data_IF_261042859767
#
_entry.id   IF_261042859767
#
_cell.length_a   1.000
_cell.length_b   1.000
_cell.length_c   1.000
_cell.angle_alpha   90.00
_cell.angle_beta   90.00
_cell.angle_gamma   90.00
#
_symmetry.space_group_name_H-M   'P 1'
#
loop_
_entity.id
_entity.type
_entity.pdbx_description
1 polymer ?
#
# COMPACT_ATOMS: atom_id res chain seq x y z
N UNK A 1 13.00 28.96 -13.69
CA UNK A 1 11.92 28.96 -12.80
C UNK A 1 11.69 27.62 -12.92
N UNK A 2 12.34 26.05 -13.13
CA UNK A 2 11.48 25.01 -13.99
C UNK A 2 11.87 24.34 -13.96
N UNK A 3 12.74 23.79 -12.35
CA UNK A 3 12.60 22.48 -11.79
C UNK A 3 11.31 22.13 -10.95
N UNK A 4 10.64 22.30 -10.32
CA UNK A 4 9.51 22.08 -9.63
C UNK A 4 8.08 21.28 -10.47
N UNK A 5 8.39 21.08 -11.55
CA UNK A 5 7.21 20.65 -12.51
C UNK A 5 8.00 19.69 -12.25
N UNK A 6 9.15 19.43 -13.42
CA UNK A 6 9.86 18.98 -13.55
C UNK A 6 10.46 17.02 -12.66
N UNK A 7 10.45 17.75 -11.59
CA UNK A 7 10.71 16.99 -10.28
C UNK A 7 9.62 16.59 -9.76
N UNK A 8 8.11 16.63 -10.06
CA UNK A 8 6.64 16.32 -9.74
C UNK A 8 6.31 15.32 -10.56
N UNK A 9 6.57 15.84 -12.32
CA UNK A 9 6.39 14.59 -13.41
C UNK A 9 7.35 13.20 -12.57
N UNK A 10 8.37 13.44 -12.51
CA UNK A 10 9.34 12.34 -12.32
C UNK A 10 9.34 11.48 -11.07
N UNK A 11 8.10 12.18 -10.06
CA UNK A 11 8.02 11.32 -8.89
C UNK A 11 7.07 10.67 -9.30
N UNK A 12 5.62 11.53 -9.77
CA UNK A 12 4.55 10.46 -10.69
C UNK A 12 4.91 9.50 -11.62
N UNK A 13 5.82 9.65 -12.61
CA UNK A 13 6.48 8.43 -13.77
C UNK A 13 6.87 7.22 -12.67
N UNK A 14 7.42 7.79 -11.44
CA UNK A 14 8.36 7.04 -11.09
C UNK A 14 7.19 6.00 -9.47
N UNK A 15 6.38 6.74 -9.44
CA UNK A 15 5.33 6.13 -8.75
C UNK A 15 4.29 5.26 -9.71
N UNK A 16 4.50 5.91 -11.00
CA UNK A 16 3.36 4.51 -11.36
C UNK A 16 3.95 3.42 -12.16
N UNK A 17 5.68 3.77 -12.21
CA UNK A 17 6.50 2.11 -12.72
C UNK A 17 6.36 1.46 -11.36
N UNK A 18 6.24 1.71 -10.34
CA UNK A 18 6.14 1.49 -8.62
C UNK A 18 5.06 0.54 -8.78
N UNK A 19 4.09 0.99 -9.12
CA UNK A 19 2.89 0.62 -9.22
C UNK A 19 2.97 -0.79 -10.45
N UNK A 20 3.14 -0.47 -11.15
CA UNK A 20 3.44 -1.32 -12.39
C UNK A 20 4.41 -2.87 -12.32
N UNK A 21 5.53 -2.35 -11.56
CA UNK A 21 6.55 -3.16 -11.49
C UNK A 21 6.16 -4.43 -10.00
N UNK A 22 5.60 -3.76 -8.83
CA UNK A 22 5.64 -4.30 -7.72
C UNK A 22 4.10 -4.39 -7.09
N UNK A 23 3.00 -3.29 -7.58
CA UNK A 23 1.97 -4.00 -7.10
C UNK A 23 1.00 -4.93 -8.16
N UNK A 24 1.01 -4.56 -9.45
CA UNK A 24 0.54 -5.47 -10.27
C UNK A 24 0.54 -7.01 -10.03
N UNK A 25 1.43 -7.29 -9.93
CA UNK A 25 2.38 -8.88 -9.72
C UNK A 25 1.54 -9.40 -8.66
N UNK A 26 1.50 -8.29 -7.56
CA UNK A 26 1.28 -8.96 -5.92
C UNK A 26 0.03 -8.90 -6.08
N UNK A 27 -0.94 -7.92 -6.62
CA UNK A 27 -2.44 -8.01 -6.90
C UNK A 27 -2.13 -9.20 -7.82
N UNK A 28 -1.90 -9.74 -9.26
CA UNK A 28 -1.88 -11.15 -9.82
C UNK A 28 -1.73 -12.04 -9.03
N UNK A 29 -0.80 -12.28 -8.22
CA UNK A 29 -0.90 -13.74 -7.05
C UNK A 29 -1.72 -13.43 -5.99
N UNK A 30 -2.32 -12.68 -5.50
CA UNK A 30 -3.52 -12.61 -5.11
C UNK A 30 -4.47 -12.76 -5.20
N UNK A 31 -4.67 -12.68 -6.50
CA UNK A 31 -5.52 -13.21 -7.52
C UNK A 31 -5.58 -14.57 -7.29
N UNK A 32 -4.65 -14.87 -7.86
CA UNK A 32 -4.28 -16.51 -8.32
C UNK A 32 -4.08 -17.48 -6.85
N UNK A 33 -3.69 -16.96 -6.13
CA UNK A 33 -4.08 -17.15 -4.14
C UNK A 33 -5.63 -17.92 -4.43
N UNK A 34 -6.28 -17.02 -4.58
CA UNK A 34 -7.82 -16.53 -4.66
C UNK A 34 -8.49 -17.85 -5.89
N UNK A 35 -8.19 -17.75 -6.44
CA UNK A 35 -8.16 -19.05 -7.99
C UNK A 35 -7.94 -20.33 -7.05
N UNK A 36 -6.68 -20.43 -5.94
CA UNK A 36 -6.32 -21.59 -5.46
C UNK A 36 -7.18 -22.33 -4.37
N UNK A 37 -8.32 -21.25 -3.56
CA UNK A 37 -9.13 -21.32 -2.89
C UNK A 37 -10.27 -22.51 -3.65
N UNK A 38 -10.31 -22.48 -4.97
CA UNK A 38 -11.55 -23.16 -5.37
C UNK A 38 -11.57 -24.77 -5.94
N UNK A 39 -10.05 -25.32 -5.16
CA UNK A 39 -9.65 -26.75 -5.31
C UNK A 39 -10.34 -27.47 -3.92
N UNK A 40 -10.36 -28.67 -4.09
CA UNK A 40 -11.18 -29.43 -3.50
C UNK A 40 -10.30 -29.74 -1.79
N UNK A 41 -11.20 -30.30 -0.90
CA UNK A 41 -11.13 -29.87 0.31
C UNK A 41 -10.10 -30.65 1.47
N UNK A 42 -9.42 -31.23 0.60
CA UNK A 42 -8.40 -32.17 1.91
C UNK A 42 -7.14 -31.54 2.28
N UNK A 43 -7.20 -30.23 2.18
CA UNK A 43 -5.74 -29.64 2.90
C UNK A 43 -6.22 -29.30 4.08
N UNK A 44 -4.97 -29.89 5.23
CA UNK A 44 -5.10 -29.08 6.73
C UNK A 44 -4.67 -27.37 6.83
N UNK A 45 -4.12 -27.05 5.59
CA UNK A 45 -3.64 -25.67 6.08
C UNK A 45 -4.24 -24.88 4.94
N UNK A 46 -5.92 -24.94 4.71
CA UNK A 46 -6.39 -24.46 3.96
C UNK A 46 -6.96 -23.25 4.71
N UNK A 47 -7.33 -23.35 5.79
CA UNK A 47 -8.16 -22.35 6.75
C UNK A 47 -7.09 -21.25 6.89
N UNK A 48 -6.02 -21.43 7.50
CA UNK A 48 -5.04 -20.45 7.61
C UNK A 48 -4.53 -20.05 6.37
N UNK A 49 -4.50 -20.22 5.12
CA UNK A 49 -4.78 -19.68 3.74
C UNK A 49 -5.42 -19.06 3.44
N UNK A 50 -6.88 -19.35 3.85
CA UNK A 50 -8.28 -18.77 3.52
C UNK A 50 -7.86 -17.12 3.85
N UNK A 51 -7.60 -17.05 5.25
CA UNK A 51 -7.97 -16.09 6.41
C UNK A 51 -6.61 -14.87 5.71
N UNK A 52 -5.29 -15.65 5.77
CA UNK A 52 -4.53 -15.09 4.77
C UNK A 52 -4.70 -14.66 3.56
N UNK A 53 -5.12 -15.15 2.70
CA UNK A 53 -5.87 -14.21 1.61
C UNK A 53 -6.63 -13.50 1.30
N UNK A 54 -7.69 -13.65 2.13
CA UNK A 54 -8.87 -12.55 2.18
C UNK A 54 -8.04 -11.41 3.19
N UNK A 55 -7.65 -11.39 4.46
CA UNK A 55 -7.42 -10.19 4.80
C UNK A 55 -5.91 -9.56 4.01
N UNK A 56 -5.04 -10.04 3.25
CA UNK A 56 -4.38 -9.74 1.69
C UNK A 56 -5.12 -8.99 0.90
N UNK A 57 -6.10 -9.58 0.38
CA UNK A 57 -6.76 -8.67 -0.60
C UNK A 57 -7.54 -7.50 -0.30
N UNK A 58 -8.22 -7.64 1.15
CA UNK A 58 -8.76 -6.33 1.94
C UNK A 58 -7.52 -5.20 1.76
N UNK A 59 -6.30 -5.42 2.26
CA UNK A 59 -5.38 -4.25 2.36
C UNK A 59 -5.13 -4.01 1.15
N UNK A 60 -4.88 -4.79 0.15
CA UNK A 60 -4.05 -4.92 -1.20
C UNK A 60 -5.78 -3.96 -1.61
N UNK A 61 -7.18 -3.78 -1.47
CA UNK A 61 -7.94 -3.15 -1.86
C UNK A 61 -8.07 -1.39 -1.24
N UNK A 62 -7.51 -1.68 0.16
CA UNK A 62 -7.28 -0.62 0.87
C UNK A 62 -6.33 0.50 -0.19
N UNK A 63 -5.15 -0.69 -0.03
CA UNK A 63 -4.20 -0.19 -0.88
C UNK A 63 -4.50 0.49 -2.19
N UNK A 64 -4.83 0.45 -2.87
CA UNK A 64 -5.24 0.36 -4.30
C UNK A 64 -6.29 1.71 -4.50
N UNK A 65 -7.43 1.80 -3.48
CA UNK A 65 -8.19 2.88 -3.30
C UNK A 65 -7.43 4.20 -2.79
N UNK A 66 -6.36 3.98 -2.26
CA UNK A 66 -5.54 5.22 -1.37
C UNK A 66 -4.33 5.32 -2.77
N UNK A 67 -4.17 4.63 -3.48
CA UNK A 67 -3.48 4.90 -5.01
C UNK A 67 -4.33 5.86 -5.82
N UNK A 68 -5.48 5.33 -5.80
CA UNK A 68 -6.27 5.98 -6.81
C UNK A 68 -6.66 7.55 -5.99
N UNK A 69 -6.49 7.84 -5.15
CA UNK A 69 -7.52 8.79 -4.27
C UNK A 69 -6.20 9.64 -4.22
N UNK A 70 -5.15 9.15 -4.50
CA UNK A 70 -3.85 10.08 -4.34
C UNK A 70 -3.06 10.46 -5.55
N UNK A 71 -3.77 9.60 -6.55
CA UNK A 71 -3.67 10.41 -8.31
C UNK A 71 -4.62 11.23 -8.36
N UNK A 72 -6.30 10.70 -8.61
CA UNK A 72 -6.72 11.94 -8.48
C UNK A 72 -6.78 13.01 -7.81
N UNK A 73 -6.06 12.90 -6.62
CA UNK A 73 -6.01 14.21 -5.79
C UNK A 73 -4.72 15.39 -5.70
N UNK A 74 -4.08 14.86 -7.04
CA UNK A 74 -2.85 15.35 -7.32
C UNK A 74 -1.99 15.22 -6.58
N UNK A 75 -1.59 13.72 -6.17
CA UNK A 75 -0.20 13.24 -5.47
C UNK A 75 -0.35 13.67 -4.14
N UNK A 76 -1.73 13.82 -3.42
CA UNK A 76 -1.83 14.18 -2.23
C UNK A 76 -2.61 13.35 -1.44
N UNK A 77 -2.34 12.61 -0.35
CA UNK A 77 -3.54 12.18 0.96
C UNK A 77 -4.31 12.56 1.54
N UNK A 78 -4.23 14.02 1.65
CA UNK A 78 -5.17 15.29 2.44
C UNK A 78 -6.69 14.61 2.12
N UNK A 79 -7.23 14.30 1.19
CA UNK A 79 -8.63 13.61 0.56
C UNK A 79 -8.98 12.53 0.98
N UNK A 80 -7.85 11.65 1.04
CA UNK A 80 -8.11 10.12 0.34
C UNK A 80 -9.05 9.89 1.82
N UNK A 81 -10.02 8.84 2.07
CA UNK A 81 -10.93 8.25 2.57
C UNK A 81 -10.63 7.25 4.04
N UNK A 82 -10.87 7.31 4.86
CA UNK A 82 -10.25 6.97 6.41
C UNK A 82 -10.59 5.45 6.80
N UNK A 83 -11.23 5.19 5.59
CA UNK A 83 -11.55 3.16 4.98
C UNK A 83 -10.53 2.99 4.00
N UNK A 84 -9.78 3.48 3.78
CA UNK A 84 -8.40 3.19 2.67
C UNK A 84 -7.30 3.38 3.72
N UNK A 85 -7.42 4.36 4.43
CA UNK A 85 -5.98 4.10 5.27
C UNK A 85 -6.22 3.06 6.08
N UNK A 86 -7.28 3.03 6.73
CA UNK A 86 -7.48 1.80 7.47
C UNK A 86 -7.30 0.43 6.66
N UNK A 87 -7.93 0.16 5.94
CA UNK A 87 -7.18 -0.86 5.04
C UNK A 87 -5.32 -1.25 4.90
N UNK A 88 -5.28 0.14 4.22
CA UNK A 88 -3.79 0.11 3.64
C UNK A 88 -3.24 -0.54 5.08
N UNK A 89 -3.33 0.25 6.21
CA UNK A 89 -2.96 0.25 7.47
C UNK A 89 -3.28 -1.42 7.87
N UNK A 90 -4.12 -1.94 7.65
CA UNK A 90 -4.35 -3.49 7.79
C UNK A 90 -3.37 -4.07 7.59
N UNK A 91 -3.15 -3.82 6.24
CA UNK A 91 -2.42 -4.49 5.45
C UNK A 91 -1.07 -4.62 6.13
N UNK A 92 -0.75 -3.58 6.44
CA UNK A 92 0.91 -3.43 6.03
C UNK A 92 1.03 -3.70 7.90
N UNK A 93 -0.04 -4.07 8.55
CA UNK A 93 0.14 -4.56 9.72
C UNK A 93 0.42 -6.19 10.00
N UNK A 94 -0.70 -6.46 8.97
CA UNK A 94 -0.55 -8.00 8.53
C UNK A 94 1.00 -9.02 8.03
N UNK A 95 1.22 -7.81 7.05
CA UNK A 95 2.60 -8.25 6.73
C UNK A 95 3.88 -8.08 7.23
N UNK A 96 4.19 -7.20 8.62
CA UNK A 96 4.74 -7.17 9.74
C UNK A 96 4.52 -8.18 10.39
N UNK A 97 3.41 -8.59 11.21
CA UNK A 97 2.61 -9.72 12.09
C UNK A 97 3.10 -10.64 11.26
N UNK A 98 3.02 -10.74 10.16
CA UNK A 98 3.40 -12.68 9.75
C UNK A 98 4.70 -12.85 9.01
N UNK A 99 5.45 -11.39 8.84
CA UNK A 99 7.49 -11.56 8.48
C UNK A 99 7.63 -12.11 10.02
N UNK A 100 7.31 -11.69 11.25
CA UNK A 100 7.73 -11.88 12.38
C UNK A 100 7.35 -13.12 13.02
N UNK A 101 6.34 -13.36 12.55
CA UNK A 101 5.81 -15.31 12.87
C UNK A 101 6.38 -16.27 11.66
N UNK A 102 7.18 -15.88 10.66
CA UNK A 102 8.30 -16.40 9.78
C UNK A 102 9.55 -16.33 10.52
N UNK A 103 9.71 -15.23 11.42
CA UNK A 103 11.06 -15.34 11.68
C UNK A 103 11.32 -16.09 13.08
N UNK A 104 10.41 -16.17 13.64
CA UNK A 104 10.37 -16.41 15.28
C UNK A 104 10.20 -18.26 14.97
N UNK A 105 9.43 -18.50 14.42
CA UNK A 105 9.06 -19.83 14.05
C UNK A 105 9.94 -20.85 13.10
N UNK A 106 10.52 -19.98 12.32
CA UNK A 106 11.86 -20.65 11.87
C UNK A 106 11.16 -21.29 10.40
N UNK A 107 9.52 -21.48 10.35
CA UNK A 107 8.71 -22.07 9.07
C UNK A 107 8.13 -21.53 7.86
N UNK A 108 8.96 -21.46 7.20
CA UNK A 108 7.61 -20.70 5.82
C UNK A 108 6.46 -21.48 5.50
N UNK A 109 5.75 -21.10 6.68
CA UNK A 109 4.06 -21.46 6.85
C UNK A 109 3.25 -20.45 5.96
N UNK A 110 2.49 -20.67 5.70
CA UNK A 110 1.64 -20.16 4.73
C UNK A 110 0.89 -18.85 5.39
N UNK A 111 1.48 -18.61 6.33
CA UNK A 111 1.33 -16.82 6.67
C UNK A 111 2.93 -16.20 6.64
N UNK A 112 3.82 -16.51 6.61
CA UNK A 112 5.35 -16.21 6.05
C UNK A 112 4.70 -15.67 4.56
N UNK A 113 4.38 -16.65 4.17
CA UNK A 113 4.34 -15.82 2.70
C UNK A 113 3.37 -14.86 2.20
N UNK A 114 2.38 -14.50 3.32
CA UNK A 114 1.48 -13.46 2.49
C UNK A 114 2.09 -12.37 2.92
N UNK A 115 3.14 -12.53 4.59
CA UNK A 115 4.27 -11.22 4.54
C UNK A 115 5.45 -11.01 3.30
N UNK A 116 5.58 -12.06 2.93
CA UNK A 116 7.18 -11.98 1.85
C UNK A 116 6.32 -11.27 0.79
N UNK A 117 4.88 -11.97 0.06
CA UNK A 117 4.62 -11.25 -0.81
C UNK A 117 3.78 -9.52 -0.57
N UNK A 118 3.99 -9.48 0.57
CA UNK A 118 3.23 -7.75 0.86
C UNK A 118 4.17 -6.89 0.87
N UNK A 119 5.52 -7.58 1.07
CA UNK A 119 7.01 -6.21 1.32
C UNK A 119 6.92 -5.42 0.00
N UNK A 120 6.60 -5.36 -1.51
CA UNK A 120 6.69 -4.64 -2.38
C UNK A 120 5.80 -3.94 -2.77
N UNK A 121 4.72 -4.00 -1.87
CA UNK A 121 3.94 -2.88 -2.16
C UNK A 121 4.30 -1.72 -0.66
N UNK A 122 5.26 -2.03 0.03
CA UNK A 122 5.18 -1.42 0.84
C UNK A 122 6.24 -0.06 0.24
N UNK A 123 6.78 -0.26 -0.93
CA UNK A 123 7.52 0.60 -1.46
C UNK A 123 6.64 2.04 -1.81
N UNK A 124 5.94 1.11 -2.84
CA UNK A 124 4.88 2.65 -3.79
C UNK A 124 4.14 3.11 -2.18
N UNK A 125 3.82 2.84 -1.50
CA UNK A 125 3.23 3.23 -0.37
C UNK A 125 4.01 4.42 0.54
N UNK A 126 5.45 4.07 1.22
CA UNK A 126 5.96 4.78 1.85
C UNK A 126 6.23 6.12 0.59
N UNK A 127 6.66 5.98 -0.37
CA UNK A 127 6.65 7.05 -1.58
C UNK A 127 5.56 7.67 -1.40
N UNK A 128 4.29 7.86 -1.58
CA UNK A 128 3.03 8.18 -1.42
C UNK A 128 3.03 8.79 -0.22
N UNK A 129 3.77 8.42 1.24
CA UNK A 129 3.89 9.58 2.59
C UNK A 129 5.04 10.00 2.34
N UNK A 130 6.46 10.17 1.72
CA UNK A 130 7.16 10.58 1.32
C UNK A 130 6.53 11.65 0.69
N UNK A 131 6.08 11.62 -0.39
CA UNK A 131 5.44 12.62 -1.00
C UNK A 131 4.41 13.60 -1.04
N UNK A 132 4.01 13.00 0.23
CA UNK A 132 2.73 13.79 0.77
C UNK A 132 3.18 14.65 1.99
N UNK A 133 4.31 14.28 2.92
CA UNK A 133 4.92 14.97 3.99
C UNK A 133 5.88 16.58 3.36
N UNK A 134 6.52 16.07 1.79
CA UNK A 134 7.09 16.90 1.31
C UNK A 134 6.46 18.31 0.89
N UNK A 135 5.33 17.98 1.18
CA UNK A 135 4.57 19.24 0.86
C UNK A 135 3.83 19.93 1.97
N UNK A 136 4.95 20.93 2.36
CA UNK A 136 4.25 21.73 3.49
C UNK A 136 3.21 22.85 2.78
N UNK A 137 2.24 22.91 4.21
CA UNK A 137 0.97 23.53 4.00
C UNK A 137 1.61 24.88 3.57
N UNK A 138 1.41 25.43 2.41
CA UNK A 138 1.86 26.30 1.68
C UNK A 138 0.39 27.31 2.11
N UNK A 139 -0.53 26.96 2.47
CA UNK A 139 -1.72 27.82 2.97
C UNK A 139 -1.76 27.55 4.28
N UNK A 140 -0.67 28.67 4.70
CA UNK A 140 -1.10 29.00 6.53
C UNK A 140 -0.88 30.52 5.89
N UNK A 141 -1.20 31.42 5.39
CA UNK A 141 -1.54 32.79 5.89
C UNK A 141 -0.65 33.49 6.79
N UNK A 142 0.84 34.12 6.09
CA UNK A 142 0.99 35.38 7.06
C UNK A 142 -0.05 36.03 7.87
N UNK A 143 0.51 36.45 9.14
CA UNK A 143 -0.83 37.68 9.21
C UNK A 143 -0.19 38.79 8.58
N UNK A 144 -0.87 39.57 7.96
CA UNK A 144 -0.86 40.91 7.13
C UNK A 144 -0.57 41.58 8.30
N UNK A 145 1.04 42.18 7.99
CA UNK A 145 1.59 43.43 9.17
C UNK A 145 0.39 44.26 8.57
N UNK A 146 -0.54 44.45 8.77
CA UNK A 146 -1.39 45.88 8.63
C UNK A 146 -1.32 47.02 9.70
N UNK A 147 -0.58 48.11 9.74
CA UNK A 147 -1.35 49.53 10.19
C UNK A 147 -2.33 49.12 11.29
N UNK A 148 -2.19 49.54 12.37
CA UNK A 148 -2.59 50.84 13.38
C UNK A 148 -2.58 50.81 14.78
#
# INVERSE_FOLDING_TARGET
>A
MGGSTWVRGAGATLLVLELLLLAIPVTLLDGFGLLVLLQPNDHPDRMPTLVGTVLAGIGLLGFWWLTGAFLLNGLTLRGSPWGARVGAGVGVALCLASLMVGLLFGRLTGWALVGLLGLPILVPLAHMLCATWQRPIRDGTAPSRGDR
#
